data_IF_951886124864
#
_entry.id   IF_951886124864
#
_cell.length_a   1.000
_cell.length_b   1.000
_cell.length_c   1.000
_cell.angle_alpha   90.00
_cell.angle_beta   90.00
_cell.angle_gamma   90.00
#
_symmetry.space_group_name_H-M   'P 1'
#
loop_
_entity.id
_entity.type
_entity.pdbx_description
1 polymer ?
#
# COMPACT_ATOMS: atom_id res chain seq x y z
N UNK A 1 9.65 -6.81 -35.83
CA UNK A 1 8.76 -6.49 -34.86
C UNK A 1 7.47 -5.11 -35.42
N UNK A 2 5.96 -5.41 -35.75
CA UNK A 2 4.86 -4.88 -36.66
C UNK A 2 4.60 -4.11 -35.42
N UNK A 3 3.93 -2.89 -35.93
CA UNK A 3 3.13 -2.05 -35.60
C UNK A 3 1.64 -2.86 -34.46
N UNK A 4 1.57 -3.92 -35.04
CA UNK A 4 0.08 -4.56 -34.88
C UNK A 4 1.13 -5.54 -33.11
N UNK A 5 2.23 -5.90 -32.70
CA UNK A 5 2.56 -6.43 -31.77
C UNK A 5 2.81 -5.30 -30.55
N UNK A 6 3.17 -4.01 -31.09
CA UNK A 6 3.02 -2.81 -30.02
C UNK A 6 1.64 -2.43 -29.66
N UNK A 7 0.64 -2.63 -30.57
CA UNK A 7 -0.27 -2.37 -30.08
C UNK A 7 -1.41 -3.26 -28.75
N UNK A 8 -1.05 -4.42 -29.19
CA UNK A 8 -1.14 -5.58 -28.29
C UNK A 8 -0.80 -5.71 -27.24
N UNK A 9 -0.18 -4.71 -26.94
CA UNK A 9 1.08 -4.84 -25.17
C UNK A 9 0.40 -3.68 -24.53
N UNK A 10 -0.55 -2.52 -25.12
CA UNK A 10 -1.51 -1.23 -24.57
C UNK A 10 -2.42 -1.70 -24.64
N UNK A 11 -2.97 -2.35 -25.48
CA UNK A 11 -4.63 -3.43 -25.05
C UNK A 11 -4.83 -4.54 -24.22
N UNK A 12 -3.45 -5.05 -23.70
CA UNK A 12 -3.87 -6.36 -23.16
C UNK A 12 -4.36 -5.93 -21.77
N UNK A 13 -5.14 -6.99 -21.20
CA UNK A 13 -6.07 -7.05 -20.27
C UNK A 13 -5.01 -7.71 -18.77
N UNK A 14 -5.58 -7.36 -17.81
CA UNK A 14 -5.17 -8.59 -16.78
C UNK A 14 -5.77 -9.57 -16.45
N UNK A 15 -4.93 -10.62 -15.96
CA UNK A 15 -5.53 -12.03 -15.43
C UNK A 15 -5.62 -12.27 -14.30
N UNK A 16 -6.85 -11.47 -14.31
CA UNK A 16 -7.57 -11.30 -12.96
C UNK A 16 -9.21 -11.33 -13.18
N UNK A 17 -9.92 -12.45 -12.62
CA UNK A 17 -11.31 -13.31 -12.36
C UNK A 17 -11.89 -12.40 -11.80
N UNK A 18 -11.54 -11.98 -10.35
CA UNK A 18 -12.05 -11.23 -9.38
C UNK A 18 -11.73 -9.60 -9.28
N UNK A 19 -11.81 -8.86 -8.42
CA UNK A 19 -11.20 -7.78 -7.66
C UNK A 19 -9.97 -8.10 -6.65
N UNK A 20 -9.07 -7.92 -6.81
CA UNK A 20 -7.76 -8.22 -6.11
C UNK A 20 -7.29 -7.00 -5.58
N UNK A 21 -7.10 -7.10 -4.32
CA UNK A 21 -6.50 -5.95 -3.52
C UNK A 21 -4.92 -6.88 -3.02
N UNK A 22 -3.91 -6.07 -3.34
CA UNK A 22 -2.71 -6.41 -3.23
C UNK A 22 -1.62 -5.38 -2.03
N UNK A 23 -0.97 -5.90 -1.09
CA UNK A 23 -0.74 -4.71 -0.40
C UNK A 23 0.71 -5.51 -0.21
N UNK A 24 1.60 -4.28 -1.22
CA UNK A 24 3.11 -4.22 -1.35
C UNK A 24 4.32 -4.09 -0.18
N UNK A 25 5.18 -4.78 0.83
CA UNK A 25 5.35 -4.65 1.57
C UNK A 25 6.67 -3.42 1.40
N UNK A 26 6.80 -2.53 3.04
CA UNK A 26 7.69 -1.39 2.66
C UNK A 26 8.98 -2.14 2.84
N UNK A 27 9.72 -3.24 3.52
CA UNK A 27 10.85 -4.17 3.16
C UNK A 27 11.12 -4.37 1.50
N UNK A 28 12.15 -4.16 0.90
CA UNK A 28 12.29 -4.59 -0.46
C UNK A 28 12.76 -6.14 -0.54
N UNK A 29 12.95 -7.06 0.49
CA UNK A 29 13.38 -8.54 0.24
C UNK A 29 11.94 -9.42 0.30
N UNK A 30 10.78 -8.07 1.35
CA UNK A 30 9.71 -9.23 1.15
C UNK A 30 9.01 -8.66 -0.36
N UNK A 31 9.02 -7.62 -0.69
CA UNK A 31 8.62 -7.10 -2.01
C UNK A 31 9.10 -7.84 -3.01
N UNK A 32 10.25 -8.30 -3.17
CA UNK A 32 10.70 -9.10 -3.88
C UNK A 32 10.06 -10.26 -4.18
N UNK A 33 9.79 -11.43 -2.90
CA UNK A 33 9.02 -11.80 -2.77
C UNK A 33 7.60 -12.27 -3.76
N UNK A 34 7.19 -11.17 -3.40
CA UNK A 34 5.74 -10.41 -4.11
C UNK A 34 5.75 -10.64 -5.64
N UNK A 35 7.06 -10.01 -6.20
CA UNK A 35 7.20 -9.89 -7.58
C UNK A 35 6.36 -10.92 -8.69
N UNK A 36 6.73 -12.08 -8.36
CA UNK A 36 5.91 -13.41 -9.06
C UNK A 36 4.35 -12.99 -8.94
N UNK A 37 3.56 -12.87 -7.90
CA UNK A 37 2.44 -12.51 -8.01
C UNK A 37 2.12 -11.76 -8.63
N UNK A 38 2.53 -10.05 -8.91
CA UNK A 38 2.47 -9.19 -9.38
C UNK A 38 2.73 -9.09 -10.82
N UNK A 39 3.54 -10.31 -11.68
CA UNK A 39 4.19 -10.37 -12.57
C UNK A 39 3.09 -11.45 -13.11
N UNK A 40 1.97 -12.32 -12.22
CA UNK A 40 1.31 -13.42 -12.74
C UNK A 40 0.00 -12.44 -12.96
N UNK A 41 -0.22 -11.33 -12.53
CA UNK A 41 -1.18 -10.32 -13.39
C UNK A 41 -1.83 -9.82 -14.73
N UNK A 42 0.00 -9.83 -14.97
CA UNK A 42 -0.18 -9.87 -16.65
C UNK A 42 0.46 -10.55 -17.48
N UNK A 43 -0.33 -10.81 -18.52
CA UNK A 43 0.01 -11.72 -19.93
C UNK A 43 1.50 -12.09 -19.99
N UNK A 44 2.16 -13.43 -20.14
CA UNK A 44 3.32 -13.20 -19.92
C UNK A 44 4.07 -12.69 -21.60
N UNK A 45 3.21 -12.45 -22.61
CA UNK A 45 3.14 -11.89 -24.08
C UNK A 45 3.68 -10.26 -24.19
N UNK A 46 3.25 -9.53 -22.70
CA UNK A 46 3.47 -8.17 -22.29
C UNK A 46 4.57 -7.92 -22.11
N UNK A 47 5.26 -6.42 -22.23
CA UNK A 47 6.57 -6.51 -21.55
C UNK A 47 6.37 -6.08 -20.18
N UNK A 48 5.26 -5.79 -19.65
CA UNK A 48 5.06 -5.30 -18.29
C UNK A 48 5.14 -6.53 -17.69
N UNK A 49 4.79 -7.64 -17.95
CA UNK A 49 5.35 -9.33 -17.10
C UNK A 49 6.63 -9.55 -17.25
N UNK A 50 7.03 -9.43 -18.17
CA UNK A 50 8.65 -9.05 -17.63
C UNK A 50 9.26 -8.14 -17.12
N UNK A 51 9.01 -6.69 -17.34
CA UNK A 51 10.00 -5.50 -16.79
C UNK A 51 9.84 -5.94 -15.21
N UNK A 52 8.23 -6.87 -14.78
CA UNK A 52 7.85 -6.72 -13.39
C UNK A 52 9.51 -7.88 -13.09
N UNK A 53 9.18 -9.07 -13.83
CA UNK A 53 9.92 -10.16 -13.36
C UNK A 53 11.80 -10.36 -13.34
N UNK A 54 11.84 -8.47 -14.44
CA UNK A 54 13.37 -8.49 -13.95
C UNK A 54 13.56 -7.62 -13.47
N UNK A 55 13.29 -6.86 -12.08
CA UNK A 55 13.32 -6.10 -11.56
C UNK A 55 12.72 -4.67 -11.35
N UNK A 56 12.20 -4.44 -12.04
CA UNK A 56 11.58 -3.34 -12.53
C UNK A 56 10.89 -2.70 -11.44
N UNK A 57 10.97 -1.40 -11.19
CA UNK A 57 10.55 -0.43 -9.57
C UNK A 57 9.24 -0.71 -9.73
N UNK A 58 9.16 -1.36 -8.01
CA UNK A 58 7.71 -1.80 -7.33
C UNK A 58 7.72 -0.48 -6.25
N UNK A 59 6.44 0.22 -5.98
CA UNK A 59 6.66 1.23 -4.86
C UNK A 59 5.54 0.08 -4.00
N UNK A 60 6.15 0.25 -2.65
CA UNK A 60 4.98 -0.38 -1.48
C UNK A 60 3.47 0.13 -1.59
N UNK A 61 2.52 -0.41 -1.61
CA UNK A 61 1.18 0.21 -1.33
C UNK A 61 0.46 -0.73 -1.07
N UNK A 62 -0.56 -0.47 -1.10
CA UNK A 62 -1.87 -1.22 -1.63
C UNK A 62 -2.46 -1.07 -2.43
N UNK A 63 -2.96 -1.65 -3.71
CA UNK A 63 -3.42 -1.93 -4.95
C UNK A 63 -4.37 -2.08 -4.71
N UNK A 64 -5.20 -1.61 -6.20
CA UNK A 64 -6.91 -2.74 -5.81
C UNK A 64 -7.04 -2.94 -7.95
N UNK A 65 -6.60 -4.12 -8.15
CA UNK A 65 -7.01 -4.25 -9.53
C UNK A 65 -8.23 -5.06 -9.47
N UNK A 66 -8.59 -4.79 -10.43
CA UNK A 66 -10.08 -4.64 -11.15
C UNK A 66 -10.33 -5.68 -12.32
N UNK A 67 -11.10 -7.31 -12.34
CA UNK A 67 -11.16 -7.68 -13.59
C UNK A 67 -11.61 -6.63 -14.77
N UNK A 68 -10.51 -7.33 -16.18
CA UNK A 68 -10.70 -6.36 -17.22
C UNK A 68 -9.98 -4.84 -17.24
N UNK A 69 -9.42 -4.51 -16.29
CA UNK A 69 -8.22 -3.56 -16.32
C UNK A 69 -7.30 -3.63 -17.59
N UNK A 70 -6.89 -2.65 -17.81
CA UNK A 70 -5.41 -2.13 -19.27
C UNK A 70 -4.19 -2.77 -18.56
N UNK A 71 -3.70 -3.95 -18.55
CA UNK A 71 -2.54 -4.10 -18.50
C UNK A 71 -1.35 -2.98 -17.91
N UNK A 72 -1.44 -1.81 -18.84
CA UNK A 72 -0.33 -0.90 -18.87
C UNK A 72 -0.86 0.07 -17.84
N UNK A 73 -2.07 -0.01 -17.62
CA UNK A 73 -2.92 1.24 -16.51
C UNK A 73 -2.40 0.80 -15.32
N UNK A 74 -2.49 -0.69 -14.73
CA UNK A 74 -2.55 -1.32 -13.90
C UNK A 74 -0.74 -1.25 -13.19
N UNK A 75 0.09 -1.71 -14.48
CA UNK A 75 1.68 -1.49 -14.22
C UNK A 75 1.89 -0.02 -13.86
N UNK A 76 1.26 1.03 -14.47
CA UNK A 76 1.80 2.21 -14.18
C UNK A 76 1.73 2.65 -12.93
N UNK A 77 0.37 2.33 -12.55
CA UNK A 77 0.36 2.28 -10.78
C UNK A 77 1.00 1.93 -9.89
N UNK A 78 1.49 0.64 -10.07
CA UNK A 78 2.49 0.11 -9.21
C UNK A 78 3.76 0.71 -9.55
N UNK A 79 4.49 1.05 -11.06
CA UNK A 79 5.30 2.00 -10.85
C UNK A 79 5.49 3.55 -10.29
N UNK A 80 4.26 4.10 -10.51
CA UNK A 80 3.90 4.87 -9.54
C UNK A 80 3.87 5.26 -8.15
N UNK A 81 3.52 4.05 -7.89
CA UNK A 81 2.96 4.58 -6.26
C UNK A 81 1.84 4.87 -6.11
N UNK A 82 1.32 4.91 -7.40
CA UNK A 82 -0.75 5.16 -6.96
C UNK A 82 -1.47 4.21 -6.54
N UNK A 83 -1.75 4.21 -5.23
CA UNK A 83 -2.13 3.68 -4.33
C UNK A 83 -3.46 3.97 -4.23
N UNK A 84 -4.07 3.03 -3.54
CA UNK A 84 -5.73 3.55 -3.18
C UNK A 84 -5.56 3.51 -1.80
N UNK A 85 -6.33 5.00 -1.18
CA UNK A 85 -6.48 5.14 0.25
C UNK A 85 -7.85 3.57 0.77
N UNK A 86 -7.11 3.22 2.07
CA UNK A 86 -8.08 2.34 2.23
C UNK A 86 -8.81 3.02 4.02
N UNK A 87 -10.31 2.46 4.33
CA UNK A 87 -10.62 3.04 5.41
C UNK A 87 -10.66 1.65 6.18
N UNK A 88 -10.03 2.80 6.95
CA UNK A 88 -10.45 1.59 8.70
C UNK A 88 -10.99 2.29 10.03
N UNK A 89 -11.55 1.24 11.30
CA UNK A 89 -13.17 2.36 11.83
C UNK A 89 -11.77 2.35 12.83
N UNK A 90 -11.20 3.21 13.76
CA UNK A 90 -10.69 3.08 14.75
C UNK A 90 -11.25 3.48 16.14
N UNK A 91 -10.76 2.49 16.71
CA UNK A 91 -11.41 2.41 17.64
C UNK A 91 -11.63 3.14 19.11
N UNK A 92 -12.08 3.72 20.25
CA UNK A 92 -11.54 4.17 21.44
C UNK A 92 -10.39 3.57 21.35
N UNK A 93 -9.39 3.94 21.72
CA UNK A 93 -8.27 3.90 22.17
C UNK A 93 -7.95 4.89 23.78
N UNK A 94 -7.40 3.40 25.22
CA UNK A 94 -7.34 4.21 25.85
C UNK A 94 -5.96 3.84 26.04
N UNK A 95 -5.25 2.94 25.70
CA UNK A 95 -3.88 2.33 25.47
C UNK A 95 -2.74 3.26 24.34
N UNK A 96 -1.71 4.06 25.00
CA UNK A 96 -0.77 4.51 23.64
C UNK A 96 -0.41 2.84 23.16
N UNK A 97 -0.11 1.89 24.11
CA UNK A 97 0.29 0.69 23.32
C UNK A 97 -0.59 -0.13 22.58
N UNK A 98 -1.89 -0.01 23.08
CA UNK A 98 -3.26 -0.51 22.16
C UNK A 98 -3.79 0.26 20.67
N UNK A 99 -3.10 1.48 20.88
CA UNK A 99 -2.92 2.32 19.35
C UNK A 99 -2.27 1.83 18.98
N UNK A 100 -0.89 1.59 18.85
CA UNK A 100 0.29 1.45 18.02
C UNK A 100 0.18 -0.02 17.95
N UNK A 101 0.10 -1.03 18.52
CA UNK A 101 -0.54 -2.25 18.56
C UNK A 101 -1.33 -2.40 17.32
N UNK A 102 -2.81 -1.50 17.16
CA UNK A 102 -3.79 -1.42 16.42
C UNK A 102 -3.25 -1.31 15.16
N UNK A 103 -3.08 0.41 14.77
CA UNK A 103 -2.12 0.21 13.70
C UNK A 103 -0.99 0.00 12.72
N UNK A 104 -0.06 -1.11 13.91
CA UNK A 104 1.04 -1.73 13.03
C UNK A 104 0.47 -3.00 12.76
N UNK A 105 -0.79 -3.17 12.81
CA UNK A 105 -1.09 -4.38 12.33
C UNK A 105 -2.42 -4.11 11.04
N UNK A 106 -2.83 -2.74 11.10
CA UNK A 106 -3.38 -2.21 10.10
C UNK A 106 -2.54 -1.48 8.56
N UNK A 107 -1.87 -1.02 9.49
CA UNK A 107 -0.76 -0.09 7.93
C UNK A 107 0.33 -0.95 8.18
N UNK A 108 0.77 -0.28 7.25
CA UNK A 108 2.53 -1.11 6.92
C UNK A 108 3.54 -1.08 7.65
N UNK A 109 3.77 0.08 8.73
CA UNK A 109 4.75 0.34 9.61
C UNK A 109 4.32 -0.72 10.74
N UNK A 110 5.24 -1.32 11.65
CA UNK A 110 5.62 -2.19 12.65
C UNK A 110 4.92 -1.02 14.28
N UNK A 111 4.40 -1.83 14.89
CA UNK A 111 3.84 -0.68 16.11
C UNK A 111 5.00 -0.06 16.99
N UNK A 112 6.50 -0.99 17.06
CA UNK A 112 7.67 0.13 17.60
C UNK A 112 7.61 1.24 16.31
N UNK A 113 7.61 1.43 15.24
CA UNK A 113 7.63 2.79 14.86
C UNK A 113 6.25 3.44 15.50
N UNK A 114 5.43 3.08 15.53
CA UNK A 114 3.94 3.96 15.90
C UNK A 114 3.97 4.36 17.02
N UNK A 115 4.83 3.22 18.13
CA UNK A 115 4.95 3.54 19.85
C UNK A 115 5.84 5.31 19.92
N UNK A 116 7.22 4.89 18.95
CA UNK A 116 8.26 5.68 19.14
C UNK A 116 7.94 7.03 18.50
N UNK A 117 6.93 6.56 17.85
CA UNK A 117 6.61 8.32 17.29
C UNK A 117 5.76 9.07 18.25
N UNK A 118 5.14 7.98 18.43
CA UNK A 118 4.59 9.05 19.75
C UNK A 118 5.06 9.72 20.83
N UNK A 119 6.01 8.51 21.20
CA UNK A 119 6.94 9.12 22.49
C UNK A 119 7.48 10.30 21.89
N UNK A 120 7.87 10.87 20.75
CA UNK A 120 8.96 11.78 20.05
C UNK A 120 8.20 12.63 19.99
N UNK A 121 7.06 12.65 19.24
CA UNK A 121 6.17 13.92 18.68
C UNK A 121 5.74 14.74 20.17
N UNK A 122 5.95 16.01 19.58
CA UNK A 122 5.98 17.51 20.65
C UNK A 122 4.72 17.66 20.89
N UNK A 123 3.78 16.66 21.76
CA UNK A 123 2.06 16.82 21.99
C UNK A 123 2.43 18.18 22.64
N UNK A 124 2.57 18.86 23.38
CA UNK A 124 3.22 20.40 24.50
C UNK A 124 2.75 21.21 23.36
N UNK A 125 3.49 21.43 22.17
CA UNK A 125 3.13 22.17 21.27
C UNK A 125 1.91 22.15 20.64
N UNK A 126 0.80 21.33 21.23
CA UNK A 126 -0.30 21.39 20.23
C UNK A 126 -1.01 21.55 21.74
N UNK A 127 -0.75 21.53 22.92
CA UNK A 127 -1.41 22.11 24.08
C UNK A 127 -1.55 20.39 24.52
N UNK A 128 -1.53 19.47 24.30
CA UNK A 128 -1.79 18.15 24.62
C UNK A 128 -0.31 17.81 26.15
N UNK A 129 -0.80 17.08 26.87
CA UNK A 129 0.68 15.92 27.88
C UNK A 129 0.06 14.65 27.56
N UNK A 130 1.40 14.17 27.91
CA UNK A 130 1.59 13.08 28.11
C UNK A 130 -0.13 11.89 28.46
N UNK A 131 -0.54 12.24 28.95
CA UNK A 131 -2.30 11.99 29.51
C UNK A 131 -3.69 12.11 28.73
N UNK A 132 -3.06 13.50 27.78
CA UNK A 132 -4.34 13.74 27.51
C UNK A 132 -3.98 13.44 25.26
N UNK A 133 -3.16 13.56 25.40
CA UNK A 133 -3.01 13.52 23.57
C UNK A 133 -3.71 12.49 23.24
N UNK A 134 -3.88 10.99 23.61
CA UNK A 134 -4.40 9.88 23.37
C UNK A 134 -6.33 10.85 22.52
N UNK A 135 -6.75 12.02 23.04
CA UNK A 135 -7.98 12.44 22.93
C UNK A 135 -7.74 12.99 21.32
N UNK A 136 -6.91 13.09 20.79
CA UNK A 136 -6.63 13.64 19.55
C UNK A 136 -7.18 12.32 18.16
N UNK A 137 -7.65 11.39 18.70
CA UNK A 137 -7.38 9.79 17.81
C UNK A 137 -8.92 9.64 18.24
N UNK A 138 -9.71 10.68 17.90
CA UNK A 138 -11.48 10.22 17.95
C UNK A 138 -11.57 9.06 17.16
N UNK A 139 -12.75 8.13 18.03
CA UNK A 139 -13.33 7.29 17.16
C UNK A 139 -14.03 7.63 15.98
N UNK A 140 -13.37 7.08 14.44
CA UNK A 140 -13.82 7.01 13.40
C UNK A 140 -13.56 6.32 12.50
N UNK A 141 -14.39 6.20 11.26
CA UNK A 141 -13.55 5.48 10.05
C UNK A 141 -12.76 6.62 9.25
N UNK A 142 -11.25 6.48 9.26
CA UNK A 142 -10.05 7.00 8.67
C UNK A 142 -9.72 6.73 7.40
N UNK A 143 -9.61 7.30 6.16
CA UNK A 143 -8.98 7.05 5.05
C UNK A 143 -7.37 7.68 5.16
N UNK A 144 -6.97 6.96 5.01
CA UNK A 144 -5.52 6.86 4.64
C UNK A 144 -4.58 6.01 3.80
N UNK A 145 -3.52 6.25 3.21
CA UNK A 145 -2.78 5.51 2.86
C UNK A 145 -2.05 3.86 3.66
N UNK A 146 -1.84 3.17 3.11
CA UNK A 146 -1.35 2.36 3.63
C UNK A 146 -0.11 2.36 4.06
N UNK A 147 1.11 2.69 3.51
CA UNK A 147 2.43 3.07 3.79
C UNK A 147 2.19 4.42 4.04
N UNK A 148 1.46 4.81 5.04
CA UNK A 148 1.32 6.26 5.58
C UNK A 148 2.42 6.32 6.91
N UNK A 149 3.86 7.35 6.57
CA UNK A 149 4.48 7.28 8.15
C UNK A 149 3.87 7.57 8.82
N UNK A 150 4.33 6.78 10.28
CA UNK A 150 4.37 7.43 12.09
C UNK A 150 4.57 8.78 11.57
N UNK A 151 4.03 10.42 12.15
CA UNK A 151 4.73 11.38 11.55
C UNK A 151 4.84 11.93 13.75
#
# INVERSE_FOLDING_TARGET
MGLLGLLLQFTARVRVDREQTLRLPLEAPKREAFRSQVAALFPWYTFWHWWVRWGGALHAGEYVVHPGEQAFGVWNRFRKGLQKPFRFYLKPQRSPAHLAGFLGRTLAHDSLAWALAFESHPWYEWGFDRYTWLLVFLPDVYEVYWTEPPA
#
